data_IF_657736901407
#
_entry.id   IF_657736901407
#
_cell.length_a   1.000
_cell.length_b   1.000
_cell.length_c   1.000
_cell.angle_alpha   90.00
_cell.angle_beta   90.00
_cell.angle_gamma   90.00
#
_symmetry.space_group_name_H-M   'P 1'
#
loop_
_entity.id
_entity.type
_entity.pdbx_description
1 polymer ?
#
# COMPACT_ATOMS: atom_id res chain seq x y z
N UNK A 1 -9.79 -18.01 -2.39
CA UNK A 1 -10.63 -18.24 -3.10
C UNK A 1 -10.78 -19.30 -4.21
N UNK A 2 -9.75 -19.92 -4.61
CA UNK A 2 -9.82 -20.90 -6.04
C UNK A 2 -10.35 -21.83 -4.98
N UNK A 3 -9.99 -22.56 -3.53
CA UNK A 3 -10.30 -23.38 -3.02
C UNK A 3 -12.40 -23.43 -2.49
N UNK A 4 -12.58 -21.99 -2.54
CA UNK A 4 -14.34 -21.59 -2.52
C UNK A 4 -14.82 -22.06 -3.79
N UNK A 5 -14.29 -21.47 -4.81
CA UNK A 5 -14.89 -21.70 -5.99
C UNK A 5 -14.88 -23.12 -6.24
N UNK A 6 -14.29 -24.36 -6.04
CA UNK A 6 -14.06 -26.11 -6.07
C UNK A 6 -15.28 -26.47 -5.19
N UNK A 7 -15.26 -26.17 -3.79
CA UNK A 7 -16.42 -26.12 -2.92
C UNK A 7 -17.61 -25.70 -3.34
N UNK A 8 -17.54 -24.59 -4.03
CA UNK A 8 -18.78 -24.06 -4.25
C UNK A 8 -19.42 -24.88 -5.81
N UNK A 9 -18.94 -25.31 -6.54
CA UNK A 9 -18.75 -25.82 -7.84
C UNK A 9 -18.67 -27.42 -7.43
N UNK A 10 -18.46 -28.13 -6.29
CA UNK A 10 -19.08 -29.22 -5.74
C UNK A 10 -20.05 -29.35 -5.09
N UNK A 11 -20.56 -28.09 -4.27
CA UNK A 11 -21.98 -28.51 -3.75
C UNK A 11 -23.19 -28.10 -4.71
N UNK A 12 -22.94 -27.88 -6.30
CA UNK A 12 -23.88 -27.71 -7.23
C UNK A 12 -23.77 -28.80 -7.86
N UNK A 13 -23.96 -30.06 -7.27
CA UNK A 13 -24.30 -31.56 -7.75
C UNK A 13 -24.62 -31.54 -9.18
N UNK A 14 -23.46 -31.34 -9.66
CA UNK A 14 -23.17 -31.55 -11.27
C UNK A 14 -22.93 -32.63 -12.17
N UNK A 15 -23.12 -33.92 -11.06
CA UNK A 15 -22.80 -35.37 -10.96
C UNK A 15 -23.27 -36.11 -12.20
N UNK A 16 -24.38 -35.53 -12.55
CA UNK A 16 -25.31 -35.92 -14.01
C UNK A 16 -24.47 -35.01 -15.21
N UNK A 17 -23.96 -34.35 -15.39
CA UNK A 17 -22.75 -33.61 -16.37
C UNK A 17 -21.64 -34.10 -16.21
N UNK A 18 -21.04 -34.52 -17.21
CA UNK A 18 -19.40 -34.81 -17.60
C UNK A 18 -18.81 -33.83 -17.49
N UNK A 19 -18.53 -32.44 -16.97
CA UNK A 19 -18.63 -30.98 -17.03
C UNK A 19 -17.40 -30.80 -16.32
N UNK A 20 -16.23 -31.22 -17.02
CA UNK A 20 -14.63 -30.65 -16.17
C UNK A 20 -14.39 -29.12 -16.69
N UNK A 21 -14.41 -27.98 -15.50
CA UNK A 21 -13.60 -26.92 -15.70
C UNK A 21 -12.53 -26.84 -15.70
N UNK A 22 -11.71 -26.46 -16.68
CA UNK A 22 -10.31 -26.46 -16.71
C UNK A 22 -9.99 -25.32 -15.66
N UNK A 23 -8.72 -26.27 -15.17
CA UNK A 23 -8.00 -24.59 -14.19
C UNK A 23 -7.78 -23.55 -14.48
N UNK A 24 -7.48 -23.38 -15.71
CA UNK A 24 -7.34 -21.65 -16.19
C UNK A 24 -8.57 -21.49 -16.95
N UNK A 25 -9.52 -22.21 -16.38
CA UNK A 25 -10.99 -21.23 -16.67
C UNK A 25 -11.08 -20.78 -15.37
N UNK A 26 -10.91 -21.77 -14.39
CA UNK A 26 -11.47 -21.30 -12.89
C UNK A 26 -10.58 -20.78 -12.48
N UNK A 27 -9.70 -20.79 -13.01
CA UNK A 27 -8.18 -18.85 -12.23
C UNK A 27 -8.66 -18.02 -12.83
N UNK A 28 -9.66 -18.11 -14.37
CA UNK A 28 -9.71 -16.97 -15.13
C UNK A 28 -11.22 -16.17 -14.31
N UNK A 29 -12.02 -17.21 -13.62
CA UNK A 29 -13.20 -16.51 -13.07
C UNK A 29 -12.65 -16.46 -11.53
N UNK A 30 -11.74 -16.78 -10.84
CA UNK A 30 -11.50 -16.28 -9.59
C UNK A 30 -10.70 -14.91 -9.94
N UNK A 31 -9.44 -14.71 -10.74
CA UNK A 31 -9.19 -13.44 -10.95
C UNK A 31 -10.26 -12.41 -11.28
N UNK A 32 -11.30 -12.46 -12.15
CA UNK A 32 -12.79 -11.59 -12.09
C UNK A 32 -13.47 -11.82 -10.91
N UNK A 33 -13.32 -12.34 -9.72
CA UNK A 33 -14.30 -12.08 -8.79
C UNK A 33 -13.25 -11.34 -8.20
N UNK A 34 -12.19 -12.01 -7.37
CA UNK A 34 -11.33 -11.12 -6.77
C UNK A 34 -11.12 -9.78 -7.58
N UNK A 35 -10.91 -9.21 -9.17
CA UNK A 35 -11.28 -7.68 -9.05
C UNK A 35 -12.61 -7.41 -8.73
N UNK A 36 -13.68 -8.18 -8.93
CA UNK A 36 -14.93 -7.65 -7.96
C UNK A 36 -15.11 -7.18 -6.71
N UNK A 37 -14.40 -8.16 -5.87
CA UNK A 37 -14.35 -7.99 -4.89
C UNK A 37 -13.78 -6.63 -4.28
N UNK A 38 -12.55 -6.50 -4.89
CA UNK A 38 -11.77 -5.44 -4.89
C UNK A 38 -12.68 -3.93 -4.97
N UNK A 39 -13.17 -4.08 -6.43
CA UNK A 39 -14.03 -2.40 -6.42
C UNK A 39 -15.50 -2.93 -5.68
N UNK A 40 -15.99 -3.76 -5.11
CA UNK A 40 -17.03 -3.49 -4.40
C UNK A 40 -16.33 -3.00 -2.87
N UNK A 41 -14.99 -3.64 -2.40
CA UNK A 41 -14.53 -2.87 -1.34
C UNK A 41 -14.27 -1.56 -1.79
N UNK A 42 -13.94 -1.12 -2.59
CA UNK A 42 -13.70 0.92 -2.59
C UNK A 42 -15.13 1.25 -2.74
N UNK A 43 -16.28 0.43 -2.66
CA UNK A 43 -17.35 1.53 -2.69
C UNK A 43 -17.88 1.39 -0.83
N UNK A 44 -17.28 0.89 0.33
CA UNK A 44 -18.05 0.84 1.41
C UNK A 44 -17.04 2.28 2.14
N UNK A 45 -16.17 3.02 1.56
CA UNK A 45 -15.17 3.77 2.34
C UNK A 45 -16.57 4.69 2.73
N UNK A 46 -15.97 5.24 4.02
CA UNK A 46 -16.50 6.33 4.39
C UNK A 46 -16.54 7.76 3.42
N UNK A 47 -17.31 8.05 2.54
CA UNK A 47 -16.66 9.54 1.76
C UNK A 47 -17.48 10.78 2.65
N UNK A 48 -16.26 11.58 2.83
CA UNK A 48 -16.45 12.70 3.28
C UNK A 48 -17.03 13.84 2.12
N UNK A 49 -18.36 14.43 2.55
CA UNK A 49 -18.30 15.05 1.49
C UNK A 49 -17.70 16.83 1.36
N UNK A 50 -17.08 17.18 0.08
CA UNK A 50 -16.26 18.28 0.74
C UNK A 50 -16.71 19.05 -0.56
N UNK A 51 -16.98 20.53 -0.32
CA UNK A 51 -17.08 21.38 -0.77
C UNK A 51 -15.88 22.49 -1.87
N UNK A 52 -15.74 22.60 -3.11
CA UNK A 52 -14.68 23.43 -3.07
C UNK A 52 -14.75 24.68 -3.59
N UNK A 53 -13.87 25.57 -2.77
CA UNK A 53 -14.57 27.61 -2.78
C UNK A 53 -13.18 27.78 -3.66
N UNK A 54 -13.46 28.28 -4.62
CA UNK A 54 -12.76 29.10 -5.33
C UNK A 54 -12.99 29.91 -6.89
N UNK A 55 -12.02 31.05 -6.44
CA UNK A 55 -12.87 32.16 -7.58
C UNK A 55 -11.76 32.51 -9.08
N UNK A 56 -10.45 31.47 -9.13
CA UNK A 56 -9.49 31.62 -10.10
C UNK A 56 -10.36 30.94 -11.53
N UNK A 57 -11.42 31.12 -11.91
CA UNK A 57 -12.21 30.63 -13.02
C UNK A 57 -12.39 29.25 -12.93
N UNK A 58 -13.53 28.94 -13.92
CA UNK A 58 -13.97 27.50 -14.43
C UNK A 58 -13.02 26.83 -14.75
N UNK A 59 -12.08 26.91 -15.40
CA UNK A 59 -10.37 26.18 -16.10
C UNK A 59 -9.58 25.67 -14.56
N UNK A 60 -9.12 26.32 -13.50
CA UNK A 60 -8.36 25.92 -13.06
C UNK A 60 -9.47 25.11 -11.41
N UNK A 61 -10.64 26.04 -11.30
CA UNK A 61 -11.77 24.88 -10.58
C UNK A 61 -11.83 23.46 -10.52
N UNK A 62 -11.59 23.09 -12.38
CA UNK A 62 -11.85 22.02 -12.98
C UNK A 62 -10.67 20.98 -12.71
N UNK A 63 -9.63 21.78 -12.94
CA UNK A 63 -8.26 20.90 -12.94
C UNK A 63 -8.25 21.06 -11.38
N UNK A 64 -8.39 21.73 -10.66
CA UNK A 64 -7.95 21.24 -8.84
C UNK A 64 -9.25 20.10 -8.70
N UNK A 65 -10.61 20.05 -9.09
CA UNK A 65 -11.42 19.26 -8.66
C UNK A 65 -10.94 17.82 -9.27
N UNK A 66 -10.35 17.57 -10.70
CA UNK A 66 -9.97 16.57 -11.09
C UNK A 66 -8.78 16.36 -10.33
N UNK A 67 -7.50 16.59 -9.67
CA UNK A 67 -6.73 16.46 -8.88
C UNK A 67 -7.23 15.90 -7.59
N UNK A 68 -8.10 16.55 -7.17
CA UNK A 68 -8.55 16.21 -5.72
C UNK A 68 -9.46 14.83 -6.03
N UNK A 69 -10.29 14.89 -6.93
CA UNK A 69 -11.06 13.15 -7.45
C UNK A 69 -10.19 12.33 -7.30
N UNK A 70 -8.76 12.47 -8.20
CA UNK A 70 -8.20 11.63 -8.85
C UNK A 70 -6.89 10.68 -7.76
N UNK A 71 -6.55 11.75 -6.81
CA UNK A 71 -5.77 11.46 -5.38
C UNK A 71 -6.37 11.23 -4.15
N UNK A 72 -7.73 11.78 -4.17
CA UNK A 72 -8.45 11.46 -2.69
C UNK A 72 -9.99 11.12 -2.77
N UNK A 73 -10.49 9.78 -3.45
CA UNK A 73 -11.67 8.99 -3.92
C UNK A 73 -12.04 8.77 -2.34
N UNK A 74 -11.39 8.53 -1.02
CA UNK A 74 -12.39 9.22 -0.24
C UNK A 74 -13.23 10.41 0.07
N UNK A 75 -12.48 11.79 -0.51
CA UNK A 75 -13.47 12.57 -0.66
C UNK A 75 -14.45 13.00 -1.81
N UNK A 76 -15.60 13.28 -1.52
CA UNK A 76 -16.41 12.81 -2.33
C UNK A 76 -16.98 14.82 -2.87
N UNK A 77 -16.48 15.02 -3.63
CA UNK A 77 -16.80 16.21 -4.03
C UNK A 77 -18.14 17.19 -4.62
N UNK A 78 -18.60 17.32 -3.94
CA UNK A 78 -20.01 17.52 -4.07
C UNK A 78 -20.85 18.86 -4.77
N UNK A 79 -19.51 20.57 -4.84
CA UNK A 79 -20.02 21.06 -5.57
C UNK A 79 -18.37 22.33 -5.63
N UNK A 80 -18.43 22.91 -6.72
CA UNK A 80 -17.28 24.07 -6.80
C UNK A 80 -18.22 25.58 -6.86
N UNK A 81 -17.89 26.57 -5.64
CA UNK A 81 -18.78 27.61 -5.85
C UNK A 81 -17.40 28.70 -5.50
N UNK A 82 -18.63 29.89 -5.71
CA UNK A 82 -17.81 31.14 -5.54
C UNK A 82 -17.65 31.60 -3.88
N UNK A 83 -16.45 32.45 -3.22
CA UNK A 83 -16.32 32.64 -1.57
C UNK A 83 -17.49 33.21 -1.07
N UNK A 84 -18.76 33.71 -2.05
CA UNK A 84 -19.77 34.24 -1.87
C UNK A 84 -21.05 33.34 -1.19
N UNK A 85 -20.74 32.28 -2.41
CA UNK A 85 -22.32 31.45 -1.98
C UNK A 85 -21.83 30.38 -1.08
N UNK A 86 -20.57 30.23 -0.04
CA UNK A 86 -20.62 29.48 0.63
C UNK A 86 -21.29 29.53 1.85
N UNK A 87 -21.58 30.54 2.62
CA UNK A 87 -22.85 30.59 3.74
C UNK A 87 -24.08 29.81 3.41
N UNK A 88 -24.37 29.94 2.27
CA UNK A 88 -26.00 30.02 1.95
C UNK A 88 -25.53 28.35 1.45
N UNK A 89 -24.28 28.12 0.59
CA UNK A 89 -24.39 26.23 0.69
C UNK A 89 -24.25 25.38 1.53
N UNK A 90 -23.54 25.79 2.53
CA UNK A 90 -23.36 24.78 3.93
C UNK A 90 -25.09 24.92 5.08
N UNK A 91 -25.53 25.51 4.01
CA UNK A 91 -27.19 25.64 5.02
C UNK A 91 -28.09 24.69 4.40
N UNK A 92 -27.25 24.33 3.34
CA UNK A 92 -28.36 24.04 2.10
C UNK A 92 -27.90 22.12 2.06
N UNK A 93 -27.01 21.93 2.34
CA UNK A 93 -26.15 20.77 1.78
C UNK A 93 -25.26 20.23 3.51
N UNK A 94 -25.57 19.08 3.40
CA UNK A 94 -24.43 18.54 4.71
C UNK A 94 -23.11 18.55 3.99
N UNK A 95 -21.92 19.50 4.39
CA UNK A 95 -20.64 19.35 4.22
C UNK A 95 -19.88 19.14 5.16
N UNK A 96 -18.72 17.70 5.27
CA UNK A 96 -17.98 17.66 6.06
C UNK A 96 -16.56 18.57 5.68
N UNK A 97 -16.12 19.08 5.15
CA UNK A 97 -14.63 19.72 4.70
C UNK A 97 -15.35 20.71 3.41
N UNK A 98 -14.66 21.84 3.49
CA UNK A 98 -14.56 23.03 2.45
C UNK A 98 -13.10 22.90 2.42
N UNK A 99 -12.68 23.11 1.07
CA UNK A 99 -11.22 22.72 0.20
C UNK A 99 -11.74 24.09 -0.35
N UNK A 100 -10.59 25.09 0.14
CA UNK A 100 -10.37 26.86 -0.31
C UNK A 100 -9.34 27.03 -0.96
N UNK A 101 -9.65 27.93 -2.06
CA UNK A 101 -7.95 28.63 -2.56
C UNK A 101 -8.13 29.97 -1.96
N UNK A 102 -8.81 30.74 -0.97
CA UNK A 102 -8.65 31.92 -0.55
C UNK A 102 -9.28 31.76 1.32
N UNK A 103 -8.87 32.59 1.71
CA UNK A 103 -9.14 32.81 3.07
C UNK A 103 -10.63 32.95 3.50
N UNK A 104 -11.31 32.14 4.19
CA UNK A 104 -12.33 32.58 4.92
C UNK A 104 -12.55 32.76 6.46
N UNK A 105 -13.59 33.43 6.33
CA UNK A 105 -14.22 33.83 7.65
C UNK A 105 -14.48 32.57 9.03
N UNK A 106 -14.43 33.06 10.01
CA UNK A 106 -14.49 31.64 10.81
C UNK A 106 -16.02 30.82 10.40
N UNK A 107 -16.09 29.97 10.17
CA UNK A 107 -17.61 28.79 9.18
C UNK A 107 -17.06 27.79 11.00
N UNK A 108 -18.62 27.66 10.69
CA UNK A 108 -19.00 26.34 11.66
C UNK A 108 -18.56 24.92 10.75
N UNK A 109 -18.35 24.91 9.65
CA UNK A 109 -17.55 23.25 8.64
C UNK A 109 -15.58 23.37 8.56
N UNK A 110 -15.14 22.90 9.35
CA UNK A 110 -13.78 22.51 9.17
C UNK A 110 -13.42 22.78 7.26
N UNK A 111 -12.60 24.02 7.22
CA UNK A 111 -11.89 24.29 5.98
C UNK A 111 -10.27 23.89 6.08
N UNK A 112 -9.57 24.34 4.58
CA UNK A 112 -8.70 23.72 4.83
C UNK A 112 -8.06 24.81 3.40
N UNK A 113 -7.35 25.84 3.28
CA UNK A 113 -6.73 26.70 2.91
C UNK A 113 -5.51 25.78 1.71
N UNK A 114 -5.76 25.64 0.79
CA UNK A 114 -4.74 24.89 -0.37
C UNK A 114 -4.40 25.99 -1.75
N UNK A 115 -3.14 25.64 -2.63
CA UNK A 115 -3.40 26.21 -3.94
C UNK A 115 -4.04 25.71 -4.80
N UNK A 116 -3.93 26.36 -6.18
CA UNK A 116 -5.20 26.04 -6.91
C UNK A 116 -4.22 25.03 -7.72
N UNK A 117 -3.12 24.70 -7.85
CA UNK A 117 -2.41 23.61 -8.24
C UNK A 117 -2.12 22.04 -7.18
N UNK A 118 -2.66 22.36 -6.58
CA UNK A 118 -2.46 21.06 -4.78
C UNK A 118 -0.94 20.68 -4.73
N UNK A 119 0.02 21.88 -4.31
CA UNK A 119 1.12 21.23 -4.18
C UNK A 119 1.87 20.74 -2.86
N UNK A 120 2.66 20.02 -2.57
CA UNK A 120 2.86 18.83 -1.68
C UNK A 120 2.51 19.65 -0.21
N UNK A 121 2.65 20.28 0.07
CA UNK A 121 2.23 20.86 1.28
C UNK A 121 0.71 21.23 1.63
N UNK A 122 -0.15 20.95 0.51
CA UNK A 122 -1.55 21.17 0.67
C UNK A 122 -2.07 19.32 0.31
N UNK A 123 -1.47 18.99 0.41
CA UNK A 123 -1.62 17.58 0.00
C UNK A 123 -1.52 17.18 2.01
N UNK A 124 -0.22 17.52 2.47
CA UNK A 124 -0.14 17.06 3.81
C UNK A 124 -1.03 17.42 4.70
N UNK A 125 -1.83 18.69 4.52
CA UNK A 125 -3.01 19.42 5.19
C UNK A 125 -3.88 18.32 4.94
N UNK A 126 -4.81 18.35 4.35
CA UNK A 126 -5.40 16.84 3.58
C UNK A 126 -5.54 16.00 4.05
N UNK A 127 -4.29 15.10 3.84
CA UNK A 127 -4.00 13.84 4.67
C UNK A 127 -4.11 14.27 6.41
N UNK A 128 -3.34 15.35 6.40
CA UNK A 128 -3.95 15.32 8.33
C UNK A 128 -5.18 15.42 8.56
N UNK A 129 -6.20 16.07 7.53
CA UNK A 129 -7.31 16.36 8.08
C UNK A 129 -8.13 14.82 8.16
N UNK A 130 -8.01 14.53 6.74
CA UNK A 130 -8.54 12.90 6.60
C UNK A 130 -8.16 11.89 7.68
N UNK A 131 -6.82 11.93 8.58
CA UNK A 131 -6.72 11.10 9.56
C UNK A 131 -7.06 11.28 10.70
N UNK A 132 -7.57 12.71 10.83
CA UNK A 132 -7.88 12.65 12.30
C UNK A 132 -9.73 12.87 11.99
N UNK A 133 -9.84 12.67 10.84
CA UNK A 133 -11.38 12.93 10.93
C UNK A 133 -11.75 11.02 10.50
N UNK A 134 -10.89 10.82 10.61
CA UNK A 134 -11.08 8.69 10.28
C UNK A 134 -10.85 8.17 11.18
N UNK A 135 -11.60 8.40 12.53
CA UNK A 135 -11.61 7.21 13.29
C UNK A 135 -11.87 5.53 12.94
N UNK A 136 -11.12 4.66 12.75
CA UNK A 136 -11.54 3.44 12.25
C UNK A 136 -11.37 3.11 10.34
N UNK A 137 -10.61 3.88 9.73
CA UNK A 137 -10.04 3.55 8.15
C UNK A 137 -8.87 4.44 7.57
N UNK A 138 -8.13 4.27 8.38
CA UNK A 138 -6.93 4.72 7.58
C UNK A 138 -5.35 3.53 8.00
N UNK A 139 -4.42 3.22 6.69
CA UNK A 139 -4.24 4.34 6.13
C UNK A 139 -3.98 4.42 4.63
N UNK A 140 -4.93 5.50 3.81
CA UNK A 140 -4.18 5.83 2.42
C UNK A 140 -3.09 6.40 2.84
N UNK A 141 -1.81 6.63 3.27
CA UNK A 141 -0.42 7.02 2.45
C UNK A 141 0.12 6.16 1.54
N UNK A 142 0.74 6.73 0.62
CA UNK A 142 1.92 5.89 0.26
C UNK A 142 2.97 6.14 1.08
N UNK A 143 2.85 5.22 2.10
CA UNK A 143 3.88 5.49 3.22
C UNK A 143 4.67 4.72 3.04
N UNK A 144 6.00 5.81 2.78
CA UNK A 144 6.98 5.62 3.24
C UNK A 144 7.54 5.48 4.62
N UNK A 145 6.81 5.91 5.07
CA UNK A 145 6.41 6.02 6.79
C UNK A 145 6.33 4.73 7.42
N UNK A 146 5.52 3.67 6.53
CA UNK A 146 4.85 2.52 7.22
C UNK A 146 6.61 1.62 7.23
N UNK A 147 6.68 1.54 5.25
CA UNK A 147 8.00 0.60 5.92
C UNK A 147 9.30 1.37 6.10
N UNK A 148 9.24 2.54 6.06
CA UNK A 148 10.50 2.61 7.09
C UNK A 148 9.72 2.61 9.04
N UNK A 149 8.97 2.61 9.36
CA UNK A 149 8.58 1.70 11.17
C UNK A 149 8.87 0.76 11.40
N UNK A 150 8.86 -0.27 9.84
CA UNK A 150 8.75 -1.82 10.41
C UNK A 150 10.36 -1.90 9.67
N UNK A 151 11.02 -1.62 9.22
CA UNK A 151 12.38 -1.49 9.08
C UNK A 151 12.97 -0.54 10.38
N UNK A 152 13.37 -1.03 11.54
CA UNK A 152 14.30 -0.39 12.29
C UNK A 152 15.84 -0.70 11.76
N UNK A 153 16.79 0.02 12.51
CA UNK A 153 17.95 0.35 12.45
C UNK A 153 18.71 -1.00 12.27
N UNK A 154 18.43 -2.10 13.27
CA UNK A 154 19.26 -3.37 13.01
C UNK A 154 18.54 -4.28 12.17
N UNK A 155 17.80 -3.64 11.27
CA UNK A 155 17.29 -4.75 10.36
C UNK A 155 18.15 -4.18 8.96
N UNK A 156 18.71 -3.18 8.39
CA UNK A 156 19.40 -3.00 7.19
C UNK A 156 20.75 -3.71 7.17
N UNK A 157 20.98 -4.53 5.93
CA UNK A 157 22.08 -5.31 5.89
C UNK A 157 22.67 -5.10 4.36
N UNK A 158 23.45 -3.84 4.36
CA UNK A 158 23.92 -3.00 3.43
C UNK A 158 25.42 -4.45 2.75
N UNK A 159 25.48 -4.58 1.32
CA UNK A 159 26.77 -5.22 0.86
C UNK A 159 26.73 -6.54 1.02
N UNK A 160 25.57 -7.36 1.40
CA UNK A 160 25.50 -8.76 1.39
C UNK A 160 26.45 -9.45 0.79
N UNK A 161 27.38 -10.14 0.58
CA UNK A 161 28.19 -11.29 0.11
C UNK A 161 27.19 -12.51 -0.16
N UNK A 162 26.64 -12.78 -0.48
CA UNK A 162 25.49 -14.13 -0.20
C UNK A 162 25.73 -14.09 -1.69
N UNK A 163 25.50 -15.77 -2.29
CA UNK A 163 25.40 -16.05 -4.06
C UNK A 163 24.03 -16.62 -4.16
N UNK A 164 22.83 -16.99 -3.59
CA UNK A 164 22.25 -17.86 -3.20
C UNK A 164 21.24 -17.34 -2.46
N UNK A 165 19.69 -17.05 -3.09
CA UNK A 165 18.43 -16.98 -2.45
C UNK A 165 18.50 -17.04 -1.33
N UNK A 166 18.80 -18.67 -0.80
CA UNK A 166 18.16 -19.34 0.24
C UNK A 166 19.36 -19.00 1.34
N UNK A 167 20.31 -18.28 1.07
CA UNK A 167 21.39 -17.63 2.43
C UNK A 167 20.76 -16.32 2.74
N UNK A 168 20.28 -15.80 1.43
CA UNK A 168 19.97 -14.44 1.72
C UNK A 168 18.64 -14.27 2.82
N UNK A 169 17.76 -14.97 2.90
CA UNK A 169 16.61 -15.73 3.33
C UNK A 169 16.73 -15.93 4.90
N UNK A 170 17.61 -16.61 4.64
CA UNK A 170 18.42 -17.62 5.74
C UNK A 170 18.89 -16.54 6.82
N UNK A 171 19.82 -15.49 6.34
CA UNK A 171 20.17 -14.65 7.20
C UNK A 171 19.53 -13.92 7.61
N UNK A 172 18.40 -13.28 6.88
CA UNK A 172 17.32 -12.13 6.97
C UNK A 172 16.43 -12.79 8.22
N UNK A 173 16.02 -14.04 8.43
CA UNK A 173 15.06 -14.45 9.08
C UNK A 173 15.87 -15.11 10.84
N UNK A 174 17.11 -15.56 10.66
CA UNK A 174 18.11 -15.79 11.73
C UNK A 174 18.33 -14.22 12.55
N UNK A 175 18.53 -12.86 11.17
CA UNK A 175 18.09 -11.59 12.13
C UNK A 175 17.23 -11.30 12.83
N UNK A 176 15.77 -11.60 12.59
CA UNK A 176 14.55 -11.70 13.00
C UNK A 176 14.47 -11.85 14.34
N UNK A 177 14.78 -13.31 13.86
CA UNK A 177 14.65 -14.30 15.28
C UNK A 177 15.61 -13.64 16.44
N UNK A 178 17.06 -13.38 16.15
CA UNK A 178 17.75 -13.14 16.82
C UNK A 178 17.76 -11.76 18.07
N UNK A 179 17.00 -10.79 17.09
CA UNK A 179 16.35 -9.58 17.91
C UNK A 179 14.69 -9.41 18.48
N UNK A 180 14.26 -11.04 18.59
CA UNK A 180 13.06 -11.15 18.92
C UNK A 180 11.83 -11.16 18.34
N UNK A 181 11.73 -10.49 17.26
CA UNK A 181 10.69 -10.54 16.35
C UNK A 181 9.90 -11.36 15.96
N UNK A 182 10.41 -12.90 15.95
CA UNK A 182 9.94 -14.37 15.01
C UNK A 182 10.46 -15.12 16.19
N UNK A 183 9.53 -16.33 16.04
CA UNK A 183 9.69 -18.04 16.76
C UNK A 183 10.88 -18.34 15.76
N UNK A 184 11.71 -19.15 16.20
CA UNK A 184 12.81 -20.04 15.53
C UNK A 184 12.04 -20.78 14.30
N UNK A 185 10.96 -21.32 14.33
CA UNK A 185 10.59 -21.95 13.61
C UNK A 185 9.87 -21.30 12.25
N UNK A 186 10.20 -19.72 12.56
CA UNK A 186 9.81 -19.26 11.18
C UNK A 186 10.95 -18.84 9.81
N UNK A 187 11.92 -19.56 10.80
CA UNK A 187 13.14 -19.32 9.78
C UNK A 187 12.79 -20.62 8.56
N UNK A 188 12.96 -21.55 9.45
CA UNK A 188 12.59 -22.89 8.20
C UNK A 188 11.66 -22.63 7.35
N UNK A 189 10.26 -22.53 8.69
CA UNK A 189 9.12 -22.08 7.44
C UNK A 189 9.11 -21.13 6.24
N UNK A 190 10.22 -19.60 6.13
CA UNK A 190 9.92 -19.08 5.01
C UNK A 190 10.43 -19.50 4.35
N UNK A 191 11.83 -20.01 4.77
CA UNK A 191 12.37 -21.46 3.58
C UNK A 191 11.62 -22.36 3.12
N UNK A 192 10.82 -22.77 3.12
CA UNK A 192 10.17 -23.84 2.72
C UNK A 192 8.67 -22.93 1.56
N UNK A 193 8.29 -22.36 2.27
CA UNK A 193 7.57 -20.84 1.41
C UNK A 193 8.29 -20.43 0.30
N UNK A 194 9.55 -19.83 0.28
CA UNK A 194 10.75 -19.46 -0.82
C UNK A 194 10.95 -20.97 -1.80
N UNK A 195 10.70 -22.08 -1.53
CA UNK A 195 10.83 -23.12 -2.07
C UNK A 195 9.42 -23.17 -3.12
N UNK A 196 8.81 -23.35 -2.61
CA UNK A 196 7.76 -23.56 -3.13
C UNK A 196 7.04 -22.61 -4.49
N UNK A 197 7.43 -21.32 -4.10
CA UNK A 197 7.50 -20.43 -5.18
C UNK A 197 8.67 -19.26 -4.89
N UNK A 198 9.51 -18.90 -5.82
CA UNK A 198 10.28 -18.02 -5.47
C UNK A 198 9.38 -16.57 -5.50
N UNK A 199 10.18 -16.02 -4.58
CA UNK A 199 9.38 -13.66 -4.16
C UNK A 199 10.06 -12.83 -4.80
N UNK A 200 10.71 -13.36 -6.20
CA UNK A 200 11.27 -11.82 -6.92
C UNK A 200 9.84 -11.42 -7.25
N UNK A 201 9.92 -9.93 -7.55
CA UNK A 201 8.76 -9.03 -7.47
C UNK A 201 9.20 -8.59 -9.13
N UNK A 202 9.91 -8.58 -9.54
CA UNK A 202 10.95 -7.48 -10.98
C UNK A 202 11.31 -6.40 -10.02
N UNK A 203 12.36 -5.89 -11.34
CA UNK A 203 13.36 -4.65 -11.00
C UNK A 203 14.14 -4.65 -10.05
N UNK A 204 14.63 -5.71 -9.72
CA UNK A 204 15.34 -6.00 -8.86
C UNK A 204 14.99 -6.26 -7.17
N UNK A 205 13.93 -6.32 -7.10
CA UNK A 205 12.87 -6.72 -5.60
C UNK A 205 13.23 -8.20 -5.68
N UNK A 206 13.25 -8.49 -4.53
CA UNK A 206 12.54 -10.03 -3.78
C UNK A 206 11.59 -9.20 -2.72
N UNK A 207 10.36 -10.13 -2.14
CA UNK A 207 9.89 -9.71 -1.04
C UNK A 207 9.39 -11.31 -0.27
N UNK A 208 10.46 -12.03 0.39
CA UNK A 208 10.36 -13.15 1.13
C UNK A 208 9.36 -13.19 2.50
N UNK A 209 8.81 -14.17 2.58
CA UNK A 209 7.93 -13.71 3.75
C UNK A 209 7.61 -15.30 4.58
N UNK A 210 7.37 -15.67 5.86
CA UNK A 210 6.97 -16.50 6.35
C UNK A 210 5.65 -16.79 7.11
N UNK A 211 5.40 -17.52 7.75
CA UNK A 211 3.72 -17.49 7.94
C UNK A 211 3.53 -16.51 9.63
N UNK A 212 2.42 -15.63 9.24
CA UNK A 212 2.05 -14.39 10.31
C UNK A 212 1.95 -15.36 11.91
N UNK A 213 1.67 -16.65 12.01
CA UNK A 213 1.59 -16.80 13.35
C UNK A 213 2.48 -16.84 13.96
N UNK A 214 3.84 -17.04 13.32
CA UNK A 214 5.52 -17.21 13.88
C UNK A 214 5.72 -15.72 14.36
N UNK A 215 5.13 -14.87 13.95
CA UNK A 215 5.86 -13.32 13.60
C UNK A 215 5.09 -13.14 16.03
N UNK A 216 5.78 -12.23 16.34
CA UNK A 216 6.23 -11.98 17.90
C UNK A 216 5.79 -10.20 17.91
N UNK A 217 6.51 -9.70 17.24
CA UNK A 217 6.39 -8.73 16.46
C UNK A 217 6.51 -7.77 14.88
N UNK A 218 5.98 -7.11 14.36
CA UNK A 218 5.68 -6.86 13.33
C UNK A 218 7.39 -6.58 12.97
N UNK A 219 8.10 -6.70 11.87
CA UNK A 219 8.95 -6.14 10.92
C UNK A 219 9.50 -6.69 9.60
N UNK A 220 10.21 -5.62 9.34
CA UNK A 220 11.22 -6.36 7.86
C UNK A 220 12.72 -6.24 8.11
N UNK A 221 13.16 -6.92 7.41
CA UNK A 221 14.60 -7.09 7.12
C UNK A 221 15.19 -6.87 5.85
N UNK A 222 15.77 -6.05 5.32
CA UNK A 222 16.40 -5.53 4.28
C UNK A 222 17.92 -5.65 3.87
N UNK A 223 17.79 -6.46 3.06
CA UNK A 223 19.10 -6.97 2.28
C UNK A 223 19.86 -6.08 0.92
N UNK A 224 21.03 -5.38 0.90
CA UNK A 224 21.52 -4.77 -0.27
C UNK A 224 22.50 -5.92 -0.67
N UNK A 225 22.61 -5.98 -2.09
CA UNK A 225 23.44 -7.39 -2.67
C UNK A 225 24.43 -6.08 -3.35
N UNK A 226 25.63 -6.51 -3.20
CA UNK A 226 26.83 -5.80 -4.49
C UNK A 226 26.55 -6.12 -5.65
N UNK A 227 26.19 -7.54 -6.03
CA UNK A 227 25.86 -8.05 -7.16
C UNK A 227 24.44 -8.63 -7.34
N UNK A 228 23.76 -8.26 -8.64
CA UNK A 228 22.11 -9.25 -8.38
C UNK A 228 22.56 -10.88 -8.79
N UNK A 229 21.71 -11.23 -7.58
CA UNK A 229 21.54 -12.68 -7.83
C UNK A 229 20.28 -13.20 -8.74
N UNK A 230 20.47 -14.50 -9.01
CA UNK A 230 19.38 -15.37 -9.56
C UNK A 230 18.43 -15.44 -8.05
N UNK A 231 17.02 -14.88 -8.84
CA UNK A 231 15.91 -15.13 -7.38
C UNK A 231 14.64 -16.18 -8.10
N UNK A 232 14.88 -17.27 -8.96
CA UNK A 232 13.48 -17.41 -9.84
C UNK A 232 13.98 -17.00 -10.87
N UNK A 233 12.47 -16.61 -11.90
CA UNK A 233 13.04 -16.06 -13.05
C UNK A 233 13.53 -14.41 -12.92
N UNK A 234 13.64 -14.16 -11.88
CA UNK A 234 14.14 -12.53 -11.62
C UNK A 234 15.70 -12.24 -11.68
N UNK A 235 16.38 -11.73 -11.61
CA UNK A 235 17.59 -11.21 -10.77
C UNK A 235 17.42 -9.79 -9.91
N UNK A 236 17.85 -9.98 -8.43
CA UNK A 236 17.60 -9.46 -7.45
C UNK A 236 19.10 -9.27 -7.01
N UNK A 237 18.82 -7.43 -6.51
CA UNK A 237 19.89 -6.82 -5.99
C UNK A 237 19.18 -6.44 -3.97
N UNK A 238 18.32 -6.03 -3.93
CA UNK A 238 17.32 -5.47 -2.51
C UNK A 238 16.46 -6.67 -2.48
N UNK A 239 16.49 -7.45 -1.36
CA UNK A 239 15.41 -7.79 -0.57
C UNK A 239 14.70 -7.75 0.63
N UNK A 240 13.91 -7.34 0.68
CA UNK A 240 12.60 -7.36 1.83
C UNK A 240 12.28 -8.56 2.45
N UNK A 241 12.51 -8.74 3.49
CA UNK A 241 12.02 -10.15 4.33
C UNK A 241 10.89 -9.55 5.02
N UNK A 242 9.92 -9.93 4.68
CA UNK A 242 8.47 -9.57 5.70
C UNK A 242 8.29 -10.33 6.80
N UNK A 243 7.90 -9.91 8.25
CA UNK A 243 7.64 -10.50 8.87
C UNK A 243 6.44 -9.71 9.75
N UNK A 244 4.93 -9.79 9.37
CA UNK A 244 3.69 -9.27 9.77
C UNK A 244 3.34 -10.18 10.66
N UNK A 245 2.55 -9.89 11.82
CA UNK A 245 1.51 -10.12 12.60
C UNK A 245 0.10 -10.45 12.21
N UNK A 246 -0.65 -11.46 12.46
CA UNK A 246 -1.65 -11.43 11.51
C UNK A 246 -2.99 -10.42 11.80
N UNK A 247 -2.84 -9.69 13.04
CA UNK A 247 -3.48 -8.07 13.48
C UNK A 247 -2.96 -7.31 12.55
N UNK A 248 -2.05 -6.66 11.85
CA UNK A 248 -1.33 -6.26 10.83
C UNK A 248 -1.94 -6.45 9.34
N UNK A 249 -3.33 -6.91 9.41
CA UNK A 249 -3.49 -7.39 7.60
C UNK A 249 -3.56 -5.95 6.78
N UNK A 250 -3.90 -4.67 7.48
CA UNK A 250 -3.67 -3.51 6.62
C UNK A 250 -2.16 -3.15 6.61
N UNK A 251 -1.33 -3.00 7.24
CA UNK A 251 0.05 -2.73 6.94
C UNK A 251 0.28 -3.16 6.07
N UNK A 252 0.62 -4.89 6.22
CA UNK A 252 0.99 -5.72 5.02
C UNK A 252 0.43 -5.56 3.61
N UNK A 253 -0.54 -4.82 3.51
CA UNK A 253 -1.34 -4.79 2.37
C UNK A 253 -0.70 -3.22 1.57
N UNK A 254 -0.43 -2.38 2.76
CA UNK A 254 0.31 -0.57 2.09
C UNK A 254 1.68 -1.45 2.15
N UNK A 255 2.56 -2.07 2.51
CA UNK A 255 3.75 -2.62 2.48
C UNK A 255 4.39 -2.99 0.94
N UNK A 256 3.22 -4.20 0.56
CA UNK A 256 2.99 -4.77 -0.34
C UNK A 256 2.90 -3.83 -1.75
N UNK A 257 2.05 -3.00 -1.56
CA UNK A 257 1.71 -2.25 -2.63
C UNK A 257 2.75 -1.50 -3.03
N UNK A 258 3.47 -0.20 -1.62
CA UNK A 258 4.36 0.28 -2.14
C UNK A 258 5.37 -0.46 -2.41
N UNK A 259 6.45 -1.66 -2.04
CA UNK A 259 7.01 -2.15 -3.01
C UNK A 259 7.32 -2.87 -4.29
N UNK A 260 5.83 -2.69 -4.45
CA UNK A 260 4.99 -2.92 -6.10
C UNK A 260 5.63 -1.76 -6.60
N UNK A 261 4.89 -0.41 -5.94
CA UNK A 261 5.24 0.55 -6.68
C UNK A 261 6.84 1.22 -6.84
N UNK A 262 7.87 0.58 -5.96
CA UNK A 262 9.16 0.54 -6.30
C UNK A 262 9.82 -0.10 -7.40
N UNK A 263 9.39 -1.69 -7.51
CA UNK A 263 9.84 -2.05 -7.78
C UNK A 263 9.71 -2.01 -9.71
N UNK A 264 8.88 -1.02 -9.91
CA UNK A 264 8.34 -0.58 -11.07
C UNK A 264 8.84 0.98 -11.40
N UNK A 265 9.92 1.33 -10.53
CA UNK A 265 10.47 2.70 -10.85
C UNK A 265 12.26 2.11 -10.82
N UNK A 266 12.58 1.92 -11.97
CA UNK A 266 14.29 2.02 -11.74
C UNK A 266 14.67 3.11 -11.53
N UNK A 267 14.32 4.46 -11.37
CA UNK A 267 15.12 4.91 -10.45
C UNK A 267 15.07 4.79 -9.14
N UNK A 268 13.83 4.88 -8.31
CA UNK A 268 13.94 4.29 -7.05
C UNK A 268 14.95 2.63 -6.93
N UNK A 269 14.41 1.65 -7.43
CA UNK A 269 15.34 0.31 -7.29
C UNK A 269 17.19 0.84 -7.20
N UNK A 270 17.33 1.73 -8.52
CA UNK A 270 18.79 1.52 -8.64
C UNK A 270 19.34 2.63 -6.73
N UNK A 271 18.22 3.75 -6.70
CA UNK A 271 18.78 4.28 -5.41
C UNK A 271 18.75 3.41 -4.25
N UNK A 272 17.82 2.34 -4.10
CA UNK A 272 17.62 1.48 -3.15
C UNK A 272 18.88 0.49 -3.21
N UNK A 273 19.48 0.13 -4.12
CA UNK A 273 20.49 -0.80 -4.39
C UNK A 273 22.56 -0.40 -3.73
N UNK A 274 21.85 1.15 -3.61
CA UNK A 274 23.06 2.19 -3.42
C UNK A 274 22.96 2.35 -1.47
N UNK A 275 21.97 2.00 -1.05
CA UNK A 275 21.85 1.96 0.49
C UNK A 275 23.02 1.61 0.98
N UNK A 276 22.96 2.34 2.57
CA UNK A 276 24.52 1.76 2.99
C UNK A 276 24.14 1.76 4.52
N UNK A 277 23.48 3.04 4.42
CA UNK A 277 22.87 3.48 6.10
C UNK A 277 21.65 3.28 5.98
N UNK A 278 20.85 3.60 7.50
CA UNK A 278 19.48 3.29 7.90
C UNK A 278 19.33 5.20 7.35
N UNK A 279 19.88 5.89 7.40
CA UNK A 279 19.67 7.70 6.86
C UNK A 279 19.58 7.21 5.58
N UNK A 280 20.05 6.44 5.07
CA UNK A 280 20.36 6.75 3.37
C UNK A 280 18.95 6.48 2.62
N UNK A 281 18.66 5.65 3.90
CA UNK A 281 17.17 4.38 3.53
C UNK A 281 15.83 5.58 4.00
N UNK A 282 16.22 6.19 5.31
CA UNK A 282 15.17 7.22 5.74
C UNK A 282 15.30 8.27 4.31
N UNK A 283 16.03 8.62 3.86
CA UNK A 283 16.40 9.88 3.07
C UNK A 283 15.81 9.15 1.19
N UNK A 284 15.31 8.03 1.21
CA UNK A 284 14.82 7.79 -0.17
C UNK A 284 13.54 7.31 0.08
N UNK A 285 12.78 6.85 1.13
CA UNK A 285 11.51 6.48 1.74
C UNK A 285 10.99 7.58 2.58
#
# INVERSE_FOLDING_TARGET
MLRMLQTALENLDLNDLDFHIPEDEAAYLVLHFQASVERLNQKTRTTHRAVIVCHLGIGISNLLRAKLVNHYPAIKIIDTIGKMDVKQFIQQHEVDLIITTVNLEQLSVPHIVISPLLGPEDKKKLETWLNVTGQHSAPYKHNNSALLSLIKNGFLFSNVKRTHRYEVVEMLANSLYKQGSVEHAFIHNTLMRERESATGIGGGIAIPHGKPDLVKSSSIAMAVLPEAIEWGDELVKVAFLIALAPEDKQVAKDVIEHLSTISKDPSKTSALSQVSTFEDLESLL
#
